data_IF_061664787109
#
_entry.id   IF_061664787109
#
_cell.length_a   1.000
_cell.length_b   1.000
_cell.length_c   1.000
_cell.angle_alpha   90.00
_cell.angle_beta   90.00
_cell.angle_gamma   90.00
#
_symmetry.space_group_name_H-M   'P 1'
#
loop_
_entity.id
_entity.type
_entity.pdbx_description
1 polymer ?
#
# COMPACT_ATOMS: atom_id res chain seq x y z
N UNK A 1 5.85 21.87 12.72
CA UNK A 1 5.13 20.84 13.18
C UNK A 1 5.17 19.54 13.14
N UNK A 2 5.54 18.50 14.10
CA UNK A 2 6.37 17.22 14.59
C UNK A 2 5.25 16.73 14.29
N UNK A 3 4.19 15.64 14.04
CA UNK A 3 3.44 14.62 14.42
C UNK A 3 4.10 13.19 14.63
N UNK A 4 3.90 12.88 15.71
CA UNK A 4 4.17 11.02 16.02
C UNK A 4 3.23 10.67 15.00
N UNK A 5 3.58 9.92 14.18
CA UNK A 5 2.54 8.77 13.57
C UNK A 5 2.24 6.93 14.12
N UNK A 6 1.53 6.24 13.85
CA UNK A 6 1.43 4.93 14.46
C UNK A 6 0.89 4.22 12.81
N UNK A 7 1.22 3.46 12.50
CA UNK A 7 0.54 2.50 11.13
C UNK A 7 0.61 0.93 12.39
N UNK A 8 -0.53 0.33 12.03
CA UNK A 8 -1.00 -0.84 12.55
C UNK A 8 -1.64 -1.64 11.83
N UNK A 9 -1.85 -1.56 11.03
CA UNK A 9 -3.41 -1.62 10.10
C UNK A 9 -3.30 -3.69 9.83
N UNK A 10 -2.20 -4.39 9.77
CA UNK A 10 -1.65 -5.56 9.31
C UNK A 10 -0.52 -6.13 9.94
N UNK A 11 0.77 -6.26 9.08
CA UNK A 11 1.75 -6.76 9.46
C UNK A 11 2.96 -6.15 9.62
N UNK A 12 2.93 -5.44 9.81
CA UNK A 12 3.72 -4.14 10.46
C UNK A 12 3.40 -3.19 11.37
N UNK A 13 4.19 -3.47 12.50
CA UNK A 13 4.18 -2.17 13.76
C UNK A 13 4.87 -0.83 12.73
N UNK A 14 4.24 0.41 12.68
CA UNK A 14 5.39 0.92 12.31
C UNK A 14 4.90 2.85 13.10
N UNK A 15 6.26 3.23 13.69
CA UNK A 15 6.68 4.78 14.23
C UNK A 15 7.29 5.43 13.56
N UNK A 16 6.75 6.60 13.63
CA UNK A 16 7.83 7.69 12.54
C UNK A 16 7.52 9.22 13.21
N UNK A 17 8.25 9.71 13.09
CA UNK A 17 8.23 11.51 13.78
C UNK A 17 8.21 12.02 12.10
N UNK A 18 7.42 12.98 11.81
CA UNK A 18 7.43 13.75 10.11
C UNK A 18 7.18 15.00 10.23
N UNK A 19 7.81 15.98 10.01
CA UNK A 19 7.89 17.26 10.00
C UNK A 19 7.26 18.23 9.25
N UNK A 20 6.22 18.55 8.97
CA UNK A 20 5.58 19.34 8.34
C UNK A 20 4.78 18.41 7.03
N UNK A 21 4.67 17.20 7.24
CA UNK A 21 4.36 16.34 6.50
C UNK A 21 5.09 16.15 5.24
N UNK A 22 6.32 16.26 4.99
CA UNK A 22 7.50 16.67 4.12
C UNK A 22 8.86 15.95 4.55
N UNK A 23 8.99 16.40 5.45
CA UNK A 23 10.21 15.70 5.99
C UNK A 23 10.38 14.19 7.22
N UNK A 24 10.57 13.39 6.69
CA UNK A 24 10.56 12.10 7.78
C UNK A 24 12.19 11.93 8.77
N UNK A 25 11.85 12.94 9.83
CA UNK A 25 13.20 12.46 11.15
C UNK A 25 13.51 11.12 11.43
N UNK A 26 12.61 10.18 11.76
CA UNK A 26 12.66 8.71 11.80
C UNK A 26 10.95 8.27 11.41
N UNK A 27 11.73 7.24 10.88
CA UNK A 27 10.96 5.82 10.64
C UNK A 27 11.34 4.53 11.53
N UNK A 28 10.28 3.95 12.25
CA UNK A 28 10.98 2.82 13.32
C UNK A 28 9.79 1.49 12.95
N UNK A 29 10.21 0.84 11.82
CA UNK A 29 9.39 -0.55 11.60
C UNK A 29 10.05 -1.78 12.44
N UNK A 30 8.87 -2.40 13.12
CA UNK A 30 8.95 -3.64 13.04
C UNK A 30 7.86 -5.07 12.53
N UNK A 31 8.55 -5.85 11.40
CA UNK A 31 7.56 -6.55 10.62
C UNK A 31 7.72 -7.84 11.23
N UNK A 32 6.38 -7.95 10.85
CA UNK A 32 6.00 -9.53 11.52
C UNK A 32 6.22 -10.71 10.04
N UNK A 33 6.28 -10.46 8.84
CA UNK A 33 6.95 -11.35 7.88
C UNK A 33 7.22 -12.56 8.13
N UNK A 34 9.18 -12.60 9.18
CA UNK A 34 9.48 -13.95 8.93
C UNK A 34 8.40 -14.85 10.10
N UNK A 35 7.84 -13.84 11.20
CA UNK A 35 6.29 -15.12 11.75
C UNK A 35 5.40 -15.61 10.78
N UNK A 36 4.41 -14.81 9.98
CA UNK A 36 3.34 -14.74 9.40
C UNK A 36 3.88 -16.35 7.78
N UNK A 37 5.33 -15.92 7.72
CA UNK A 37 5.83 -17.00 6.73
C UNK A 37 5.52 -18.01 7.03
N UNK A 38 5.48 -18.76 8.05
CA UNK A 38 5.51 -20.28 8.92
C UNK A 38 3.96 -20.36 8.55
N UNK A 39 3.35 -19.44 8.35
CA UNK A 39 1.63 -19.63 8.18
C UNK A 39 1.03 -19.60 6.42
N UNK A 40 2.12 -19.17 6.31
CA UNK A 40 1.97 -18.66 4.44
C UNK A 40 1.03 -17.64 3.83
N UNK A 41 0.98 -16.77 4.83
CA UNK A 41 0.12 -15.53 5.23
C UNK A 41 -0.04 -14.78 6.59
N UNK A 42 -0.62 -13.35 6.86
CA UNK A 42 -1.32 -13.09 7.75
C UNK A 42 -2.23 -13.57 8.36
N UNK A 43 -1.61 -14.04 10.16
CA UNK A 43 -2.53 -14.53 10.58
C UNK A 43 -3.23 -13.22 11.82
N UNK A 44 -4.48 -12.85 11.68
CA UNK A 44 -4.73 -11.70 12.08
C UNK A 44 -4.63 -11.51 14.16
N UNK A 45 -5.25 -12.59 14.43
CA UNK A 45 -4.80 -12.57 16.09
C UNK A 45 -3.16 -12.33 16.39
N UNK A 46 -2.77 -13.16 15.89
CA UNK A 46 -1.13 -13.37 15.62
C UNK A 46 -0.75 -11.64 15.92
N UNK A 47 -1.35 -10.72 14.47
CA UNK A 47 -0.43 -9.91 14.53
C UNK A 47 -0.77 -9.08 15.57
N UNK A 48 -2.48 -8.67 16.20
CA UNK A 48 -2.76 -8.21 16.72
C UNK A 48 -1.80 -8.13 18.25
N UNK A 49 -1.45 -9.23 17.87
CA UNK A 49 -0.48 -9.57 19.67
C UNK A 49 0.70 -9.01 19.36
N UNK A 50 1.21 -9.11 18.22
CA UNK A 50 2.67 -8.80 18.18
C UNK A 50 2.81 -6.87 17.86
N UNK A 51 1.56 -6.50 17.94
CA UNK A 51 1.60 -4.79 17.47
C UNK A 51 1.31 -4.77 19.08
N UNK A 52 1.71 -5.01 19.98
CA UNK A 52 0.91 -4.70 21.46
C UNK A 52 2.38 -4.84 22.16
N UNK A 53 3.30 -5.70 21.30
CA UNK A 53 4.37 -6.21 22.18
C UNK A 53 5.67 -5.19 21.27
N UNK A 54 4.94 -4.66 20.61
CA UNK A 54 6.08 -3.58 19.45
C UNK A 54 5.91 -2.25 19.88
N UNK A 55 4.48 -1.84 19.62
CA UNK A 55 4.63 -0.56 19.31
C UNK A 55 4.94 0.48 20.40
N UNK A 56 5.33 0.40 21.58
CA UNK A 56 5.31 0.86 22.88
C UNK A 56 7.22 1.36 22.82
N UNK A 57 7.97 0.62 22.09
CA UNK A 57 9.59 0.40 22.18
C UNK A 57 9.12 0.85 21.02
N UNK A 58 8.81 0.79 20.09
CA UNK A 58 9.29 1.63 18.87
C UNK A 58 8.98 2.79 18.78
N UNK A 59 7.72 3.54 19.81
CA UNK A 59 7.41 4.64 19.83
C UNK A 59 8.37 5.46 20.92
N UNK A 60 8.89 5.17 21.66
CA UNK A 60 10.54 5.52 22.17
C UNK A 60 11.69 5.28 21.58
N UNK A 61 12.13 4.84 20.42
CA UNK A 61 12.97 4.57 19.51
C UNK A 61 13.04 5.42 19.00
N UNK A 62 11.65 5.94 17.88
CA UNK A 62 11.24 6.81 17.39
C UNK A 62 11.77 7.99 17.59
N UNK A 63 11.06 8.20 18.86
CA UNK A 63 11.87 9.91 19.38
C UNK A 63 13.10 9.75 19.76
N UNK A 64 13.63 8.46 20.22
CA UNK A 64 15.71 8.59 20.18
C UNK A 64 15.75 9.18 19.56
N UNK A 65 16.01 8.42 18.17
CA UNK A 65 16.68 8.38 17.00
C UNK A 65 16.32 9.87 16.39
N UNK A 66 15.06 10.39 16.46
CA UNK A 66 14.79 11.86 16.32
C UNK A 66 16.04 12.71 16.93
N UNK A 67 16.30 12.21 18.36
CA UNK A 67 17.26 13.80 18.98
C UNK A 67 16.12 14.19 19.58
N UNK A 68 14.71 13.72 20.05
CA UNK A 68 13.22 14.25 20.40
C UNK A 68 12.74 13.99 21.87
N UNK A 69 12.47 14.91 22.54
CA UNK A 69 11.61 14.55 23.63
C UNK A 69 9.83 14.78 23.20
N UNK A 70 9.35 13.94 23.97
CA UNK A 70 8.10 13.64 23.94
C UNK A 70 6.88 14.76 23.96
N UNK A 71 7.24 15.82 24.27
CA UNK A 71 6.94 17.34 24.63
C UNK A 71 6.90 17.77 23.34
N UNK A 72 8.03 17.65 22.41
CA UNK A 72 8.29 18.65 20.85
C UNK A 72 7.33 18.12 20.14
N UNK A 73 6.08 16.67 20.31
CA UNK A 73 5.19 16.60 19.91
C UNK A 73 3.88 17.31 19.58
N UNK A 74 3.64 17.58 18.24
CA UNK A 74 2.69 19.01 18.10
C UNK A 74 1.25 18.19 18.05
N UNK A 75 1.20 16.54 17.71
CA UNK A 75 -0.23 15.86 17.31
C UNK A 75 0.01 14.38 17.29
N UNK A 76 -0.65 13.71 17.96
CA UNK A 76 -0.48 12.00 17.54
C UNK A 76 -1.26 11.52 15.94
N UNK A 77 -0.49 11.04 14.93
CA UNK A 77 -1.51 10.27 13.99
C UNK A 77 -1.74 8.97 13.71
N UNK A 78 -2.60 8.43 13.21
CA UNK A 78 -2.84 7.36 13.92
C UNK A 78 -3.68 6.44 12.51
N UNK A 79 -3.46 5.24 11.74
CA UNK A 79 -4.48 4.93 10.90
C UNK A 79 -5.47 4.14 11.75
N UNK A 80 -6.73 4.49 11.37
CA UNK A 80 -7.90 4.35 11.63
C UNK A 80 -9.06 3.08 11.29
N UNK A 81 -8.48 3.25 9.69
CA UNK A 81 -9.04 2.34 8.86
C UNK A 81 -8.64 2.22 7.46
N UNK A 82 -8.63 1.44 6.39
CA UNK A 82 -8.94 0.12 6.99
C UNK A 82 -7.89 -0.62 7.10
N UNK A 83 -8.36 -2.04 8.01
CA UNK A 83 -6.98 -2.96 8.43
C UNK A 83 -7.67 -4.14 8.95
N UNK A 84 -6.56 -4.97 9.42
CA UNK A 84 -7.32 -5.59 10.19
C UNK A 84 -7.53 -5.45 11.66
N UNK A 85 -9.02 -5.51 11.88
CA UNK A 85 -9.49 -4.65 12.95
C UNK A 85 -8.83 -4.57 14.29
N UNK A 86 -8.17 -6.06 14.52
CA UNK A 86 -7.54 -6.39 16.19
C UNK A 86 -5.83 -5.48 16.04
N UNK A 87 -5.68 -5.49 14.72
CA UNK A 87 -4.34 -4.84 14.54
C UNK A 87 -4.13 -2.89 14.65
N UNK A 88 -5.48 -2.67 13.66
CA UNK A 88 -5.59 -0.95 13.60
C UNK A 88 -6.46 -0.93 14.85
N UNK A 89 -6.56 -1.21 15.84
CA UNK A 89 -7.92 -1.09 17.36
C UNK A 89 -6.48 -1.12 18.05
N UNK A 90 -5.00 -2.22 18.17
CA UNK A 90 -4.23 -1.68 18.95
C UNK A 90 -3.21 -0.14 18.82
N UNK A 91 -3.22 0.30 17.75
CA UNK A 91 -2.66 1.52 17.41
C UNK A 91 -3.54 2.38 17.70
N UNK A 92 -4.80 2.42 17.64
CA UNK A 92 -5.86 3.11 17.95
C UNK A 92 -5.88 3.77 19.53
N UNK A 93 -5.55 1.84 20.22
CA UNK A 93 -5.40 2.76 21.53
C UNK A 93 -4.76 2.94 21.93
N UNK A 94 -3.24 2.63 21.49
CA UNK A 94 -2.00 3.45 21.67
C UNK A 94 -1.78 5.22 21.28
N UNK A 95 -2.11 5.43 20.52
CA UNK A 95 -2.35 6.31 19.78
C UNK A 95 -2.92 7.91 20.65
N UNK A 96 -4.28 6.99 21.00
CA UNK A 96 -5.55 7.84 22.18
C UNK A 96 -4.86 8.14 23.44
N UNK A 97 -3.77 7.04 23.92
CA UNK A 97 -3.51 7.25 25.07
C UNK A 97 -2.25 8.18 25.51
N UNK A 98 -1.28 8.13 23.85
CA UNK A 98 -0.35 9.24 23.88
C UNK A 98 -0.89 10.96 23.39
N UNK A 99 -1.54 10.93 22.86
CA UNK A 99 -2.43 12.16 22.66
C UNK A 99 -2.80 12.38 23.95
N UNK A 100 -4.03 11.97 25.03
CA UNK A 100 -4.38 12.25 25.93
C UNK A 100 -3.16 12.32 27.06
N UNK A 101 -2.06 11.68 27.60
CA UNK A 101 -1.19 11.74 28.73
C UNK A 101 -0.51 13.18 27.79
N UNK A 102 0.11 13.63 26.42
CA UNK A 102 0.85 14.48 25.93
C UNK A 102 -0.55 16.36 25.65
N UNK A 103 -1.68 15.83 26.25
CA UNK A 103 -2.33 16.80 25.64
C UNK A 103 -2.29 17.72 24.48
N UNK A 104 -1.65 17.05 23.59
CA UNK A 104 -1.99 17.17 22.58
C UNK A 104 -3.17 16.19 21.04
N UNK A 105 -3.32 16.94 19.71
CA UNK A 105 -4.50 16.40 19.14
C UNK A 105 -4.33 14.79 18.84
N UNK A 106 -5.27 14.13 18.75
CA UNK A 106 -5.10 12.86 18.16
C UNK A 106 -5.46 13.04 16.41
N UNK A 107 -5.06 12.39 15.21
CA UNK A 107 -5.57 12.65 13.78
C UNK A 107 -5.58 11.22 13.28
N UNK A 108 -6.80 10.93 13.17
CA UNK A 108 -7.35 9.82 12.28
C UNK A 108 -6.64 10.00 10.91
N UNK A 109 -6.25 8.91 10.64
CA UNK A 109 -5.71 8.97 9.38
C UNK A 109 -5.98 7.38 8.23
N UNK A 110 -6.63 7.72 7.14
CA UNK A 110 -7.18 6.63 6.40
C UNK A 110 -6.05 5.82 5.75
N UNK A 111 -5.64 4.61 6.10
CA UNK A 111 -4.80 3.48 5.44
C UNK A 111 -4.10 4.34 4.19
N UNK A 112 -5.23 4.17 2.98
CA UNK A 112 -4.62 4.04 2.00
C UNK A 112 -4.71 5.79 1.15
N UNK A 113 -4.98 6.53 2.03
CA UNK A 113 -4.73 7.70 2.03
C UNK A 113 -2.86 8.14 2.32
N UNK A 114 -2.51 6.93 3.73
CA UNK A 114 -1.01 7.00 3.72
C UNK A 114 -0.26 6.66 2.76
N UNK A 115 -0.65 5.64 1.85
CA UNK A 115 0.24 5.30 0.76
C UNK A 115 0.36 6.30 -0.45
N UNK A 116 -1.09 6.78 -0.51
CA UNK A 116 -0.65 7.96 -1.76
C UNK A 116 0.40 9.54 -1.33
N UNK A 117 0.57 9.62 0.10
CA UNK A 117 0.99 10.91 1.00
C UNK A 117 2.21 10.12 0.98
N UNK A 118 2.81 8.83 0.84
CA UNK A 118 3.86 8.57 0.35
C UNK A 118 5.01 8.93 -0.61
N UNK A 119 3.90 9.71 -1.51
CA UNK A 119 4.76 10.73 -2.84
C UNK A 119 4.70 11.62 -2.07
N UNK A 120 4.01 12.21 -1.45
CA UNK A 120 4.77 13.79 -1.13
C UNK A 120 6.48 13.51 -0.02
N UNK A 121 6.40 12.74 0.58
CA UNK A 121 7.99 12.38 1.16
C UNK A 121 8.90 11.97 0.23
N UNK A 122 8.75 11.28 -1.11
CA UNK A 122 9.40 11.87 -2.12
C UNK A 122 9.49 12.22 -3.21
N UNK A 123 9.01 12.71 -3.48
CA UNK A 123 9.14 14.25 -3.93
C UNK A 123 7.87 15.16 -3.47
N UNK A 124 8.93 16.12 -2.80
CA UNK A 124 8.49 17.81 -1.57
C UNK A 124 7.36 18.53 -2.60
N UNK A 125 7.76 18.51 -3.73
CA UNK A 125 7.14 19.94 -4.67
C UNK A 125 6.04 19.06 -5.09
N UNK A 126 5.40 17.90 -4.87
CA UNK A 126 4.43 17.41 -5.55
C UNK A 126 3.24 17.90 -4.63
N UNK A 127 2.45 18.58 -5.56
CA UNK A 127 1.30 19.14 -4.85
C UNK A 127 -0.10 18.55 -5.78
N UNK A 128 -1.52 18.10 -5.21
CA UNK A 128 -2.38 18.04 -6.23
C UNK A 128 -3.10 19.06 -6.56
N UNK A 129 -4.19 18.81 -7.68
CA UNK A 129 -4.15 17.90 -8.11
C UNK A 129 -3.47 16.71 -9.19
N UNK A 130 -3.29 15.40 -8.70
CA UNK A 130 -3.15 14.82 -9.90
C UNK A 130 -3.82 13.23 -9.73
N UNK A 131 -3.34 12.27 -10.79
CA UNK A 131 -4.02 10.84 -10.68
C UNK A 131 -3.35 10.05 -9.76
N UNK A 132 -3.66 9.35 -9.20
CA UNK A 132 -3.35 7.94 -8.34
C UNK A 132 -3.37 6.69 -8.49
N UNK A 133 -2.51 5.62 -8.72
CA UNK A 133 -2.68 4.47 -9.22
C UNK A 133 -2.12 3.91 -7.50
N UNK A 134 -3.24 3.37 -6.90
CA UNK A 134 -3.26 2.67 -5.38
C UNK A 134 -2.67 1.09 -6.19
N UNK A 135 -1.96 0.62 -5.24
CA UNK A 135 -1.43 -0.88 -5.79
C UNK A 135 -1.09 -1.46 -4.74
N UNK A 136 -1.82 -2.58 -3.31
CA UNK A 136 -1.29 -3.04 -2.49
C UNK A 136 -1.85 -4.45 -2.18
N UNK A 137 -1.00 -5.39 -1.60
CA UNK A 137 -1.70 -6.50 -0.62
C UNK A 137 -3.24 -6.64 -0.46
N UNK A 138 -4.11 -5.63 -0.33
CA UNK A 138 -5.57 -5.47 0.01
C UNK A 138 -6.46 -4.32 -1.07
N UNK A 139 -5.56 -3.86 -1.42
CA UNK A 139 -6.31 -2.74 -2.32
C UNK A 139 -5.61 -2.65 -3.91
N UNK A 140 -6.65 -2.20 -5.09
CA UNK A 140 -6.13 -2.29 -6.15
C UNK A 140 -7.16 -0.46 -6.72
N UNK A 141 -6.81 0.48 -6.81
CA UNK A 141 -7.70 1.44 -7.02
C UNK A 141 -6.98 3.02 -8.09
N UNK A 142 -7.98 2.95 -8.82
CA UNK A 142 -7.21 4.86 -9.52
C UNK A 142 -8.25 5.66 -8.69
N UNK A 143 -7.00 6.76 -8.39
CA UNK A 143 -7.73 7.43 -7.25
C UNK A 143 -7.14 8.88 -8.18
N UNK A 144 -8.59 10.00 -8.34
CA UNK A 144 -8.63 11.62 -8.84
C UNK A 144 -7.90 11.78 -7.17
N UNK A 145 -6.91 12.54 -7.19
CA UNK A 145 -6.40 13.34 -5.74
C UNK A 145 -6.86 14.70 -6.41
N UNK A 146 -7.92 15.65 -5.92
CA UNK A 146 -8.49 16.62 -5.98
C UNK A 146 -7.18 17.75 -4.81
N UNK A 147 -7.54 17.14 -3.54
CA UNK A 147 -6.30 17.92 -2.55
C UNK A 147 -6.00 16.87 -1.75
N UNK A 148 -5.00 17.86 -0.87
CA UNK A 148 -4.74 16.66 0.19
C UNK A 148 -5.25 16.24 1.15
N UNK A 149 -6.68 16.60 0.87
CA UNK A 149 -7.70 15.44 1.70
C UNK A 149 -9.33 14.61 1.17
N UNK A 150 -9.20 15.30 -0.04
CA UNK A 150 -10.81 15.16 -1.01
C UNK A 150 -9.97 13.99 -1.87
N UNK A 151 -10.39 13.04 -2.04
CA UNK A 151 -10.65 11.91 -3.36
C UNK A 151 -11.37 11.27 -3.52
N UNK A 152 -11.27 10.86 -5.02
CA UNK A 152 -12.64 10.44 -5.83
C UNK A 152 -11.88 9.07 -6.22
N UNK A 153 -12.41 8.05 -6.03
CA UNK A 153 -12.40 6.79 -6.86
C UNK A 153 -12.76 6.98 -8.20
N UNK A 154 -11.54 6.65 -9.55
CA UNK A 154 -12.34 6.49 -10.55
C UNK A 154 -12.13 5.24 -10.90
N UNK A 155 -11.80 4.13 -10.64
CA UNK A 155 -11.77 2.75 -10.67
C UNK A 155 -11.33 1.88 -9.43
N UNK A 156 -11.85 0.85 -9.54
CA UNK A 156 -11.59 -0.22 -8.28
C UNK A 156 -11.28 -1.08 -9.22
N UNK A 157 -10.90 -2.37 -8.06
CA UNK A 157 -10.69 -3.84 -8.36
C UNK A 157 -12.22 -4.14 -8.24
N UNK A 158 -12.63 -5.62 -8.77
CA UNK A 158 -14.40 -5.79 -8.76
C UNK A 158 -14.09 -6.97 -7.76
N UNK A 159 -12.68 -7.71 -7.62
CA UNK A 159 -12.23 -8.92 -7.07
C UNK A 159 -11.22 -8.93 -5.76
N UNK A 160 -10.44 -9.71 -6.41
CA UNK A 160 -9.17 -9.95 -5.75
C UNK A 160 -8.22 -8.62 -5.64
N UNK A 161 -7.16 -7.73 -4.88
CA UNK A 161 -6.33 -7.35 -5.50
C UNK A 161 -5.19 -7.48 -6.06
N UNK A 162 -4.78 -7.05 -6.94
CA UNK A 162 -3.43 -7.43 -7.69
C UNK A 162 -2.36 -8.04 -7.00
N UNK A 163 -1.85 -7.62 -5.51
CA UNK A 163 -0.85 -7.83 -4.63
C UNK A 163 -1.58 -9.17 -3.99
N UNK A 164 -3.02 -9.60 -3.56
CA UNK A 164 -3.28 -10.26 -3.23
C UNK A 164 -3.11 -11.62 -4.05
N UNK A 165 -3.15 -11.64 -5.42
CA UNK A 165 -3.09 -12.33 -6.46
C UNK A 165 -1.85 -13.34 -6.62
N UNK A 166 -0.80 -11.92 -6.66
CA UNK A 166 0.70 -12.17 -6.44
C UNK A 166 1.34 -13.30 -5.44
N UNK A 167 0.87 -12.67 -4.42
CA UNK A 167 0.81 -13.75 -3.24
C UNK A 167 0.37 -15.15 -3.29
N UNK A 168 -0.54 -15.31 -3.56
CA UNK A 168 -1.74 -16.36 -3.75
C UNK A 168 -0.68 -17.29 -4.84
N UNK A 169 -0.43 -16.30 -6.20
CA UNK A 169 0.37 -17.61 -6.83
C UNK A 169 1.68 -17.65 -6.24
N UNK A 170 2.53 -16.90 -6.32
CA UNK A 170 3.93 -17.16 -5.33
C UNK A 170 3.63 -18.29 -4.26
N UNK A 171 2.61 -18.35 -3.19
CA UNK A 171 2.33 -19.36 -2.37
C UNK A 171 2.18 -20.95 -3.14
N UNK A 172 1.36 -21.44 -4.30
CA UNK A 172 1.21 -21.95 -4.66
C UNK A 172 2.43 -22.80 -5.45
N UNK A 173 2.95 -21.90 -5.92
CA UNK A 173 4.85 -22.00 -6.52
C UNK A 173 5.57 -22.42 -5.58
N UNK A 174 5.34 -22.18 -4.13
CA UNK A 174 6.33 -23.05 -3.26
C UNK A 174 7.38 -21.68 -2.83
N UNK A 175 6.81 -20.06 -3.37
CA UNK A 175 7.72 -18.94 -3.21
C UNK A 175 7.43 -18.56 -1.39
N UNK A 176 8.22 -18.19 -0.74
CA UNK A 176 8.33 -17.64 0.63
C UNK A 176 7.25 -16.44 0.45
N UNK A 177 6.80 -15.90 1.75
CA UNK A 177 5.49 -15.05 1.85
C UNK A 177 6.58 -13.83 2.68
N UNK A 178 6.11 -12.84 2.00
CA UNK A 178 5.16 -11.99 0.67
C UNK A 178 6.08 -12.38 -0.47
N UNK A 179 5.02 -13.09 -1.49
CA UNK A 179 5.18 -13.78 -2.23
C UNK A 179 5.71 -12.67 -3.46
N UNK A 180 5.33 -11.69 -3.49
CA UNK A 180 5.54 -10.62 -4.67
C UNK A 180 6.62 -10.21 -5.28
N UNK A 181 7.45 -9.85 -4.17
CA UNK A 181 9.12 -9.63 -4.44
C UNK A 181 9.91 -10.67 -4.61
N UNK A 182 9.56 -11.98 -4.27
CA UNK A 182 10.08 -13.47 -4.88
C UNK A 182 9.37 -13.77 -6.22
N UNK A 183 8.57 -13.47 -6.46
CA UNK A 183 8.28 -13.53 -8.31
C UNK A 183 8.45 -12.66 -8.65
N UNK A 184 8.31 -11.62 -8.62
CA UNK A 184 9.28 -10.68 -9.70
C UNK A 184 10.79 -10.95 -9.83
N UNK A 185 11.23 -11.26 -9.23
CA UNK A 185 12.66 -11.35 -9.20
C UNK A 185 12.91 -12.56 -10.03
N UNK A 186 12.00 -14.01 -9.91
CA UNK A 186 12.10 -15.01 -10.93
C UNK A 186 11.58 -14.77 -12.16
N UNK A 187 10.46 -13.92 -12.21
CA UNK A 187 10.15 -13.10 -13.48
C UNK A 187 11.27 -12.52 -14.39
N UNK A 188 12.08 -11.86 -14.15
CA UNK A 188 13.29 -11.18 -14.73
C UNK A 188 14.26 -11.76 -15.99
N UNK A 189 13.70 -13.50 -15.38
CA UNK A 189 14.60 -14.74 -16.60
C UNK A 189 13.63 -15.33 -17.41
N UNK A 190 12.07 -14.96 -16.86
CA UNK A 190 11.51 -16.28 -17.95
C UNK A 190 11.39 -15.25 -19.18
N UNK A 191 10.46 -15.73 -19.57
CA UNK A 191 9.59 -15.27 -21.33
C UNK A 191 8.42 -15.24 -20.73
N UNK A 192 7.82 -13.73 -21.12
CA UNK A 192 6.53 -13.75 -20.44
C UNK A 192 5.29 -14.06 -21.53
N UNK A 193 5.66 -14.55 -22.88
CA UNK A 193 4.79 -15.24 -23.65
C UNK A 193 4.68 -16.48 -23.97
N UNK A 194 5.29 -17.28 -22.78
CA UNK A 194 5.40 -18.52 -22.74
C UNK A 194 3.92 -19.33 -22.16
N UNK A 195 3.53 -18.59 -21.46
CA UNK A 195 1.97 -18.95 -21.00
C UNK A 195 0.63 -18.01 -21.01
N UNK A 196 0.25 -17.72 -22.12
CA UNK A 196 -0.69 -16.65 -21.99
C UNK A 196 -2.02 -16.68 -20.94
N UNK A 197 -2.35 -15.36 -20.82
CA UNK A 197 -3.21 -15.06 -19.42
C UNK A 197 -4.27 -14.25 -20.28
N UNK A 198 -5.97 -15.07 -19.77
CA UNK A 198 -6.88 -14.41 -20.36
C UNK A 198 -7.02 -12.99 -19.92
N UNK A 199 -7.43 -12.67 -21.04
CA UNK A 199 -7.82 -11.00 -20.87
C UNK A 199 -9.20 -10.71 -20.17
N UNK A 200 -9.30 -10.59 -19.02
CA UNK A 200 -10.97 -10.05 -18.73
C UNK A 200 -11.73 -8.45 -19.29
N UNK A 201 -13.16 -9.33 -19.90
CA UNK A 201 -13.52 -7.86 -20.41
C UNK A 201 -14.89 -8.03 -19.00
N UNK A 202 -14.56 -6.69 -18.94
CA UNK A 202 -15.64 -5.87 -17.21
C UNK A 202 -16.72 -5.12 -18.55
N UNK A 203 -18.10 -5.73 -18.30
CA UNK A 203 -19.36 -4.52 -18.12
C UNK A 203 -19.00 -3.89 -17.19
N UNK A 204 -19.29 -2.26 -17.38
CA UNK A 204 -19.89 -1.25 -16.89
C UNK A 204 -18.63 -0.22 -16.52
N UNK A 205 -18.18 0.36 -15.25
CA UNK A 205 -17.17 0.98 -15.44
C UNK A 205 -15.77 0.82 -15.98
N UNK A 206 -15.47 1.21 -17.60
CA UNK A 206 -13.92 1.10 -18.41
C UNK A 206 -12.63 1.18 -17.26
N UNK A 207 -12.86 1.40 -16.03
CA UNK A 207 -11.24 2.09 -15.74
C UNK A 207 -11.32 0.64 -14.22
N UNK A 208 -12.83 0.09 -14.10
CA UNK A 208 -13.11 -0.72 -13.15
C UNK A 208 -11.64 -2.51 -13.65
N UNK A 209 -11.36 -2.83 -12.74
CA UNK A 209 -10.20 -4.27 -12.94
C UNK A 209 -10.96 -5.37 -12.15
N UNK A 210 -10.46 -6.57 -12.58
CA UNK A 210 -10.52 -7.88 -12.27
C UNK A 210 -9.21 -8.69 -12.28
N UNK A 211 -9.27 -9.58 -10.90
CA UNK A 211 -7.39 -10.37 -11.07
C UNK A 211 -8.00 -11.98 -10.84
N UNK A 212 -9.26 -11.76 -10.42
CA UNK A 212 -9.77 -13.55 -9.78
C UNK A 212 -9.90 -14.08 -11.29
N UNK A 213 -9.78 -13.73 -12.38
CA UNK A 213 -9.80 -14.70 -13.67
C UNK A 213 -8.17 -15.18 -13.62
N UNK A 214 -7.35 -14.14 -14.11
CA UNK A 214 -5.96 -14.54 -13.96
C UNK A 214 -5.51 -15.05 -12.87
N UNK A 215 -5.87 -15.28 -11.79
CA UNK A 215 -5.39 -16.09 -10.62
C UNK A 215 -5.66 -17.62 -10.62
N UNK A 216 -7.27 -17.61 -11.55
CA UNK A 216 -7.71 -19.16 -11.50
C UNK A 216 -7.28 -19.56 -12.70
N UNK A 217 -7.04 -19.02 -13.69
CA UNK A 217 -5.96 -19.06 -15.18
C UNK A 217 -4.57 -19.63 -14.66
N UNK A 218 -4.11 -19.43 -13.42
CA UNK A 218 -2.26 -19.39 -13.39
C UNK A 218 -2.25 -20.84 -12.63
N UNK A 219 -3.56 -20.30 -11.54
CA UNK A 219 -3.76 -22.16 -10.74
C UNK A 219 -4.18 -22.90 -11.68
N UNK A 220 -4.76 -22.65 -12.79
CA UNK A 220 -5.48 -24.36 -13.63
C UNK A 220 -4.12 -24.61 -14.63
N UNK A 221 -3.30 -23.81 -14.86
CA UNK A 221 -1.86 -23.98 -15.58
C UNK A 221 -1.08 -24.82 -14.63
N UNK A 222 -0.96 -24.45 -13.32
CA UNK A 222 -0.47 -25.37 -12.52
C UNK A 222 -0.62 -26.80 -12.50
N UNK A 223 -1.68 -26.68 -11.55
CA UNK A 223 -2.34 -27.72 -11.95
C UNK A 223 -2.28 -28.93 -13.00
N UNK A 224 -2.57 -28.52 -13.67
CA UNK A 224 -2.35 -29.05 -15.33
C UNK A 224 -0.66 -29.84 -15.47
N UNK A 225 0.26 -28.84 -15.25
CA UNK A 225 1.59 -29.60 -15.47
C UNK A 225 1.64 -30.22 -14.65
N UNK A 226 1.03 -30.28 -13.09
CA UNK A 226 1.45 -31.38 -12.10
C UNK A 226 0.65 -32.49 -12.16
N UNK A 227 -0.84 -32.27 -12.75
CA UNK A 227 -1.06 -33.74 -13.42
C UNK A 227 -0.84 -34.53 -14.27
N UNK A 228 -0.34 -33.53 -15.45
CA UNK A 228 0.95 -34.51 -16.40
C UNK A 228 1.95 -34.90 -16.13
N UNK A 229 2.85 -34.78 -15.28
CA UNK A 229 4.38 -34.83 -14.46
C UNK A 229 4.96 -33.96 -14.94
N UNK A 230 4.31 -33.08 -15.83
CA UNK A 230 5.40 -32.27 -17.15
C UNK A 230 5.83 -31.18 -16.12
N UNK A 231 7.59 -30.59 -16.09
CA UNK A 231 8.08 -29.24 -15.31
C UNK A 231 7.51 -28.11 -15.60
N UNK A 232 6.94 -27.75 -15.20
CA UNK A 232 6.82 -25.88 -14.85
C UNK A 232 7.77 -25.00 -14.82
N UNK A 233 7.91 -24.06 -16.21
CA UNK A 233 9.00 -23.37 -16.08
C UNK A 233 8.34 -21.96 -15.20
N UNK A 234 9.02 -22.04 -14.18
CA UNK A 234 8.45 -21.23 -12.88
C UNK A 234 8.90 -19.77 -13.49
N UNK A 235 9.93 -19.42 -13.52
CA UNK A 235 10.62 -18.14 -14.33
C UNK A 235 9.36 -17.35 -15.29
N UNK A 236 9.63 -18.29 -16.10
CA UNK A 236 8.11 -17.99 -17.45
C UNK A 236 6.75 -18.07 -17.11
N UNK A 237 6.57 -18.58 -15.91
CA UNK A 237 5.15 -18.42 -15.29
C UNK A 237 4.64 -17.13 -14.62
N UNK A 238 6.13 -16.44 -13.96
CA UNK A 238 5.93 -15.32 -13.15
C UNK A 238 5.69 -14.45 -14.22
N UNK A 239 6.72 -14.14 -15.45
CA UNK A 239 6.90 -13.26 -16.56
C UNK A 239 5.50 -12.85 -17.06
N UNK A 240 5.03 -14.25 -17.58
CA UNK A 240 3.37 -14.17 -17.82
C UNK A 240 2.55 -13.59 -17.10
N UNK A 241 2.53 -13.94 -15.92
CA UNK A 241 1.42 -13.28 -14.72
C UNK A 241 1.90 -12.09 -14.71
N UNK A 242 2.61 -11.65 -14.31
CA UNK A 242 3.11 -10.06 -14.20
C UNK A 242 3.25 -9.27 -15.22
N UNK A 243 2.79 -9.60 -16.77
CA UNK A 243 2.66 -9.24 -17.49
C UNK A 243 1.16 -9.10 -17.76
N UNK A 244 0.60 -10.19 -17.42
CA UNK A 244 -0.71 -10.14 -17.29
C UNK A 244 -1.75 -9.19 -16.30
N UNK A 245 -0.98 -9.02 -15.30
CA UNK A 245 -1.16 -8.11 -14.24
C UNK A 245 -0.83 -6.06 -14.95
N UNK A 246 -0.05 -6.20 -14.90
CA UNK A 246 0.65 -4.99 -15.81
C UNK A 246 -0.44 -4.62 -16.86
N UNK A 247 -0.86 -5.39 -17.91
CA UNK A 247 -1.46 -5.11 -19.11
C UNK A 247 -3.36 -5.29 -18.52
N UNK A 248 -3.34 -4.77 -17.37
CA UNK A 248 -4.87 -4.74 -16.61
C UNK A 248 -4.39 -3.95 -16.22
N UNK A 249 -3.33 -3.22 -15.86
CA UNK A 249 -3.63 -1.84 -14.67
C UNK A 249 -3.04 -0.88 -15.19
N UNK A 250 -2.25 -1.02 -16.54
CA UNK A 250 -1.15 -0.01 -17.45
C UNK A 250 -2.47 0.87 -18.52
N UNK A 251 -3.13 -0.03 -18.98
CA UNK A 251 -4.44 0.81 -19.99
C UNK A 251 -5.12 1.75 -19.61
N UNK A 252 -5.72 1.21 -18.20
CA UNK A 252 -6.79 1.48 -17.47
C UNK A 252 -6.20 2.81 -16.90
N UNK A 253 -5.08 3.00 -16.43
CA UNK A 253 -4.26 4.38 -15.36
C UNK A 253 -4.12 5.13 -16.92
N UNK A 254 -3.50 4.59 -18.02
CA UNK A 254 -3.33 5.78 -18.73
C UNK A 254 -4.65 6.29 -19.55
N UNK A 255 -6.21 5.68 -19.34
CA UNK A 255 -6.93 6.06 -20.14
C UNK A 255 -7.75 6.85 -18.70
N UNK A 256 -7.79 6.57 -17.66
CA UNK A 256 -8.20 7.83 -16.34
C UNK A 256 -7.18 8.57 -16.76
N UNK A 257 -5.96 8.98 -17.06
CA UNK A 257 -5.54 10.03 -16.82
C UNK A 257 -4.84 10.62 -18.11
N UNK A 258 -6.52 10.29 -19.16
CA UNK A 258 -6.29 10.71 -20.63
C UNK A 258 -7.82 11.81 -20.09
N UNK A 259 -8.63 11.11 -19.15
CA UNK A 259 -10.05 11.45 -18.85
C UNK A 259 -9.93 12.68 -17.77
N UNK A 260 -9.35 12.69 -16.79
CA UNK A 260 -8.97 13.88 -15.96
C UNK A 260 -8.04 15.12 -16.78
N UNK A 261 -7.12 14.46 -17.59
CA UNK A 261 -6.31 16.02 -17.99
C UNK A 261 -5.34 16.24 -17.79
N UNK A 262 -4.93 15.48 -16.40
CA UNK A 262 -3.86 15.23 -15.41
C UNK A 262 -2.27 15.11 -16.33
N UNK A 263 -1.56 16.08 -15.78
CA UNK A 263 0.26 15.82 -16.16
C UNK A 263 0.86 15.33 -15.52
N UNK A 264 0.32 15.20 -14.16
CA UNK A 264 1.14 14.07 -13.12
C UNK A 264 -0.12 12.54 -12.87
N UNK A 265 1.20 11.85 -12.64
CA UNK A 265 0.35 10.28 -12.31
C UNK A 265 1.61 9.80 -11.00
N UNK A 266 0.81 9.69 -9.84
CA UNK A 266 1.36 8.87 -9.14
C UNK A 266 1.45 7.51 -8.75
N UNK A 267 2.01 6.58 -8.24
CA UNK A 267 2.25 5.41 -7.92
C UNK A 267 2.24 5.08 -6.55
N UNK A 268 0.90 4.05 -5.78
CA UNK A 268 1.52 4.22 -4.67
C UNK A 268 1.06 2.61 -3.99
N UNK A 269 1.64 2.32 -2.53
CA UNK A 269 1.45 0.73 -1.85
C UNK A 269 2.08 -0.10 -2.55
N UNK A 270 2.54 -1.27 -2.00
CA UNK A 270 3.73 -2.29 -2.39
C UNK A 270 3.55 -3.12 -3.27
N UNK A 271 3.04 -3.32 -4.01
CA UNK A 271 2.73 -3.31 -5.42
C UNK A 271 3.46 -2.50 -6.37
N UNK A 272 3.82 -1.20 -6.29
CA UNK A 272 4.80 0.31 -6.83
C UNK A 272 5.66 -0.55 -6.99
N UNK A 273 6.45 -1.34 -6.19
CA UNK A 273 7.78 -2.19 -6.25
C UNK A 273 7.93 -2.82 -7.62
N UNK A 274 7.16 -3.33 -7.98
CA UNK A 274 7.35 -4.45 -8.91
C UNK A 274 7.75 -3.98 -10.39
N UNK A 275 8.99 -4.70 -10.47
CA UNK A 275 10.04 -3.82 -11.60
C UNK A 275 9.36 -4.03 -12.69
N UNK A 276 8.42 -4.68 -13.18
CA UNK A 276 7.49 -4.55 -14.59
C UNK A 276 6.70 -3.33 -14.43
N UNK A 277 5.78 -3.50 -13.77
CA UNK A 277 4.78 -2.76 -13.55
C UNK A 277 5.48 -0.89 -13.41
N UNK A 278 6.97 -0.94 -12.85
CA UNK A 278 7.50 0.39 -13.08
C UNK A 278 8.44 0.55 -14.22
N UNK A 279 8.62 -0.39 -15.10
CA UNK A 279 9.49 -0.25 -16.04
C UNK A 279 7.98 0.22 -17.35
N UNK A 280 7.03 -0.39 -17.21
CA UNK A 280 5.43 -0.40 -18.19
C UNK A 280 5.54 1.06 -17.99
N UNK A 281 4.70 1.76 -16.57
CA UNK A 281 4.48 2.61 -16.26
C UNK A 281 5.88 4.20 -16.44
N UNK A 282 6.95 4.15 -15.95
CA UNK A 282 7.68 4.81 -17.01
C UNK A 282 8.33 4.76 -18.43
N UNK A 283 8.14 4.17 -19.59
CA UNK A 283 7.66 4.01 -20.91
C UNK A 283 6.34 4.93 -21.16
N UNK A 284 5.50 4.28 -20.54
CA UNK A 284 4.12 4.87 -21.25
C UNK A 284 4.39 6.71 -20.53
N UNK A 285 4.22 6.86 -19.59
CA UNK A 285 4.51 8.27 -19.05
C UNK A 285 5.36 8.92 -20.17
N UNK A 286 6.74 8.75 -20.35
CA UNK A 286 8.19 9.27 -21.37
C UNK A 286 7.70 9.34 -22.25
N UNK A 287 6.38 8.49 -22.97
CA UNK A 287 6.08 8.96 -24.07
C UNK A 287 5.03 9.52 -24.50
N UNK A 288 4.26 10.36 -23.29
CA UNK A 288 3.23 11.04 -23.50
C UNK A 288 3.58 12.75 -22.60
N UNK A 289 5.44 12.75 -22.04
CA UNK A 289 5.42 13.70 -21.29
C UNK A 289 5.15 14.13 -20.35
N UNK A 290 4.38 12.67 -19.52
CA UNK A 290 3.88 13.24 -18.52
C UNK A 290 4.54 12.77 -17.34
N UNK A 291 4.55 13.40 -16.00
CA UNK A 291 5.11 13.47 -15.00
C UNK A 291 4.68 12.10 -14.10
N UNK A 292 6.01 11.11 -14.01
CA UNK A 292 5.37 10.15 -12.76
C UNK A 292 6.09 10.31 -11.44
N UNK A 293 5.40 10.19 -10.64
CA UNK A 293 5.97 9.85 -8.84
C UNK A 293 5.89 8.31 -8.74
N UNK A 294 6.95 8.02 -8.14
CA UNK A 294 7.06 6.45 -7.78
C UNK A 294 7.84 6.51 -6.69
N UNK A 295 7.53 6.28 -5.48
CA UNK A 295 8.48 6.42 -4.03
C UNK A 295 9.13 5.11 -4.30
N UNK A 296 10.69 5.70 -3.81
CA UNK A 296 11.54 4.74 -3.48
C UNK A 296 10.63 3.15 -2.65
N UNK A 297 11.55 2.48 -2.93
CA UNK A 297 10.92 0.78 -2.40
C UNK A 297 10.48 0.95 -0.31
N UNK A 298 11.65 1.81 0.10
CA UNK A 298 11.50 1.61 1.61
C UNK A 298 9.91 2.52 1.84
N UNK A 299 9.42 3.37 0.99
CA UNK A 299 8.51 3.94 1.25
C UNK A 299 6.95 3.56 0.16
N UNK A 300 7.24 2.34 -0.62
CA UNK A 300 6.29 1.56 -0.56
C UNK A 300 5.29 0.46 -0.05
N UNK A 301 5.83 0.33 0.65
CA UNK A 301 5.23 -0.99 1.56
C UNK A 301 4.74 0.01 3.28
N UNK A 302 3.46 -0.40 3.92
CA UNK A 302 3.95 -0.11 5.31
C UNK A 302 4.86 0.52 6.01
N UNK A 303 4.12 1.96 6.61
CA UNK A 303 5.30 2.64 7.27
C UNK A 303 4.61 3.68 7.93
N UNK A 304 5.29 4.12 9.21
CA UNK A 304 5.18 5.19 9.91
C UNK A 304 5.31 6.56 9.30
N UNK A 305 5.81 7.09 8.35
CA UNK A 305 6.34 8.06 7.73
C UNK A 305 4.94 8.91 6.90
N UNK A 306 4.38 7.31 5.78
CA UNK A 306 3.17 7.70 5.12
C UNK A 306 1.75 8.64 6.10
N UNK A 307 1.75 7.76 7.16
CA UNK A 307 0.53 8.49 8.30
C UNK A 307 0.95 9.55 8.54
N UNK A 308 2.26 10.05 9.03
CA UNK A 308 2.85 11.08 9.45
C UNK A 308 2.37 12.24 8.35
N UNK A 309 2.71 11.85 7.25
CA UNK A 309 2.83 12.81 6.28
C UNK A 309 0.92 13.03 5.63
N UNK A 310 0.06 12.08 5.58
CA UNK A 310 -0.97 12.47 5.74
C UNK A 310 -1.59 13.08 6.25
N UNK A 311 -1.67 12.69 8.01
CA UNK A 311 -1.58 13.49 9.54
C UNK A 311 -1.41 14.72 9.29
N UNK A 312 -0.59 15.14 8.78
CA UNK A 312 -0.53 16.85 9.00
C UNK A 312 -1.48 17.64 8.09
N UNK A 313 -1.73 17.07 6.53
CA UNK A 313 -2.82 17.83 5.58
C UNK A 313 -4.45 17.25 6.61
N UNK A 314 -4.58 16.47 7.05
CA UNK A 314 -5.91 16.13 7.70
C UNK A 314 -5.39 17.09 8.95
N UNK A 315 -4.47 17.43 9.92
CA UNK A 315 -4.68 18.27 11.06
C UNK A 315 -4.78 19.26 10.30
N UNK A 316 -4.13 20.16 8.88
CA UNK A 316 -4.39 21.53 8.23
C UNK A 316 -6.06 21.70 8.08
N UNK A 317 -6.72 20.69 7.38
CA UNK A 317 -7.88 20.90 7.43
C UNK A 317 -8.91 20.49 8.32
N UNK A 318 -8.28 20.67 9.86
CA UNK A 318 -8.92 20.12 10.83
C UNK A 318 -9.57 19.29 11.50
N UNK A 319 -9.42 18.03 10.84
CA UNK A 319 -9.58 16.64 11.11
C UNK A 319 -8.50 16.70 12.38
N UNK A 320 -9.84 16.51 13.64
CA UNK A 320 -9.52 15.56 14.92
C UNK A 320 -10.04 14.64 15.12
N UNK A 321 -9.72 13.96 16.31
CA UNK A 321 -10.86 12.99 17.02
C UNK A 321 -11.04 13.04 18.58
N UNK A 322 -11.83 12.66 18.88
CA UNK A 322 -11.62 12.42 20.16
C UNK A 322 -11.11 10.99 21.24
N UNK A 323 -11.53 10.88 22.44
CA UNK A 323 -10.85 9.55 22.60
C UNK A 323 -12.57 8.72 22.53
N UNK A 324 -13.31 9.03 21.62
CA UNK A 324 -14.26 8.29 21.50
C UNK A 324 -13.59 7.24 20.00
N UNK A 325 -12.94 8.08 19.51
CA UNK A 325 -12.13 7.54 17.88
C UNK A 325 -11.79 5.40 18.11
N UNK A 326 -12.40 4.97 17.20
CA UNK A 326 -12.98 3.51 16.86
C UNK A 326 -11.67 3.02 15.66
N UNK A 327 -11.32 1.80 15.96
CA UNK A 327 -11.18 1.46 14.32
C UNK A 327 -11.95 0.45 13.59
N UNK A 328 -11.74 0.74 12.16
CA UNK A 328 -13.01 0.06 11.22
C UNK A 328 -11.99 -0.97 10.07
N UNK A 329 -12.40 -2.36 10.12
CA UNK A 329 -11.89 -2.87 9.29
C UNK A 329 -12.35 -2.34 7.61
N UNK A 330 -13.21 -1.72 7.42
CA UNK A 330 -13.27 -1.35 6.24
C UNK A 330 -14.15 0.25 6.25
N UNK A 331 -13.54 0.95 5.21
CA UNK A 331 -13.83 2.32 4.55
C UNK A 331 -13.79 2.55 3.43
N UNK A 332 -14.51 3.41 2.61
CA UNK A 332 -14.19 4.17 1.52
C UNK A 332 -13.41 5.05 1.70
N UNK A 333 -12.31 4.93 1.12
CA UNK A 333 -11.24 6.22 0.53
C UNK A 333 -11.65 7.72 0.63
N UNK A 334 -12.98 7.57 0.58
CA UNK A 334 -13.73 8.48 -0.01
C UNK A 334 -14.43 9.52 1.33
N UNK A 335 -14.64 8.02 2.23
CA UNK A 335 -14.56 9.00 3.98
C UNK A 335 -14.25 8.95 4.67
N UNK A 336 -12.80 8.88 4.33
CA UNK A 336 -12.01 8.67 5.54
C UNK A 336 -11.21 10.13 5.86
#
# INVERSE_FOLDING_TARGET
MRILSVESSCDETAVAVVEDGRTVLTDCIASQVALHRLYGGVVPELASRKHIEAIYALADEALTRASMTRQEIDAIAVTYAPGLIGAVLVGVNFAKAAAYSLGVPLVPVHHIRGHIAANYLAYPDLEPPFLCLVVSGGHTLIVDVQNYTKFRILGTTRDDAAGECFDKIARVIGMPYPGGAALDKAAQSGDETKYPMPHTKLSGNPLDMSFSGLKTAALNLIHTHEQRGEALDIPSLCASFSKAVSDMLVPRTMQALKETGYQTLAIAGGVAANSRIRGEFTRETQRLGIRLCMPPLSLCGDNGAMIGAQGYYEYLAGKRAGQDLNAFATMSLENG
#
